data_IF_842068482309
#
_entry.id   IF_842068482309
#
_cell.length_a   1.000
_cell.length_b   1.000
_cell.length_c   1.000
_cell.angle_alpha   90.00
_cell.angle_beta   90.00
_cell.angle_gamma   90.00
#
_symmetry.space_group_name_H-M   'P 1'
#
loop_
_entity.id
_entity.type
_entity.pdbx_description
1 polymer ?
#
# COMPACT_ATOMS: atom_id res chain seq x y z
N UNK A 1 -22.85 17.52 -2.46
CA UNK A 1 -23.54 18.68 -3.28
C UNK A 1 -22.57 19.59 -3.78
N UNK A 2 -22.26 20.54 -3.17
CA UNK A 2 -21.25 21.54 -3.36
C UNK A 2 -20.42 21.24 -4.17
N UNK A 3 -19.98 20.77 -4.44
CA UNK A 3 -18.61 20.20 -5.15
C UNK A 3 -18.63 19.71 -6.55
N UNK A 4 -20.36 19.71 -6.62
CA UNK A 4 -20.39 19.34 -8.50
C UNK A 4 -20.76 21.02 -8.82
N UNK A 5 -21.06 21.78 -8.13
CA UNK A 5 -21.17 23.28 -8.49
C UNK A 5 -20.49 24.03 -8.84
N UNK A 6 -19.02 23.46 -8.34
CA UNK A 6 -17.88 24.38 -8.79
C UNK A 6 -17.05 23.72 -10.35
N UNK A 7 -17.01 25.00 -11.07
CA UNK A 7 -16.39 25.21 -12.56
C UNK A 7 -15.34 24.11 -12.31
N UNK A 8 -15.17 23.19 -13.75
CA UNK A 8 -13.86 22.50 -13.84
C UNK A 8 -13.00 23.60 -13.40
N UNK A 9 -12.23 24.38 -14.10
CA UNK A 9 -11.05 25.21 -13.69
C UNK A 9 -11.24 26.21 -12.30
N UNK A 10 -11.65 26.41 -11.82
CA UNK A 10 -12.11 26.11 -10.12
C UNK A 10 -11.74 24.88 -9.16
N UNK A 11 -11.62 23.83 -9.69
CA UNK A 11 -11.87 22.75 -8.95
C UNK A 11 -9.65 22.69 -9.47
N UNK A 12 -9.50 22.25 -10.42
CA UNK A 12 -8.24 22.41 -11.10
C UNK A 12 -7.23 23.77 -10.65
N UNK A 13 -7.99 24.73 -10.14
CA UNK A 13 -7.49 25.86 -9.84
C UNK A 13 -7.21 25.10 -8.30
N UNK A 14 -8.16 24.98 -7.58
CA UNK A 14 -7.47 24.93 -6.08
C UNK A 14 -6.45 23.35 -5.93
N UNK A 15 -6.87 22.57 -6.73
CA UNK A 15 -5.70 21.32 -6.44
C UNK A 15 -4.54 21.59 -7.01
N UNK A 16 -4.48 22.80 -7.48
CA UNK A 16 -2.75 23.14 -8.50
C UNK A 16 -2.44 23.97 -7.41
N UNK A 17 -3.17 24.83 -6.52
CA UNK A 17 -2.69 26.07 -5.75
C UNK A 17 -2.45 25.31 -4.32
N UNK A 18 -3.16 24.14 -3.96
CA UNK A 18 -2.95 23.00 -2.75
C UNK A 18 -1.31 22.46 -2.91
N UNK A 19 -1.44 21.99 -4.48
CA UNK A 19 -0.05 21.27 -4.46
C UNK A 19 1.31 21.81 -4.53
N UNK A 20 1.11 23.48 -4.79
CA UNK A 20 2.42 24.73 -5.29
C UNK A 20 2.73 25.09 -3.75
N UNK A 21 1.86 25.02 -2.59
CA UNK A 21 1.35 25.69 -1.39
C UNK A 21 2.05 25.03 -0.70
N UNK A 22 1.72 23.77 -0.74
CA UNK A 22 2.26 22.64 -0.29
C UNK A 22 3.63 22.35 0.02
N UNK A 23 3.91 22.06 -1.32
CA UNK A 23 5.37 21.87 -1.83
C UNK A 23 6.07 23.16 -1.44
N UNK A 24 5.95 24.34 -1.19
CA UNK A 24 6.62 25.81 -1.63
C UNK A 24 6.42 25.59 0.15
N UNK A 25 5.45 25.64 1.01
CA UNK A 25 5.86 25.36 2.35
C UNK A 25 6.82 24.63 3.05
N UNK A 26 6.50 23.14 2.48
CA UNK A 26 8.00 22.08 2.49
C UNK A 26 9.19 22.38 2.17
N UNK A 27 9.45 22.63 1.53
CA UNK A 27 10.47 23.54 0.76
C UNK A 27 11.48 24.44 1.67
N UNK A 28 10.15 25.26 2.51
CA UNK A 28 10.98 26.33 3.42
C UNK A 28 11.89 25.82 4.48
N UNK A 29 11.52 24.44 4.56
CA UNK A 29 11.62 24.34 6.23
C UNK A 29 13.24 23.33 5.72
N UNK A 30 14.59 24.26 6.62
CA UNK A 30 15.19 23.57 6.40
C UNK A 30 15.70 22.15 7.07
N UNK A 31 16.66 21.47 6.56
CA UNK A 31 17.40 20.22 6.37
C UNK A 31 17.76 19.96 8.65
N UNK A 32 18.37 20.93 9.36
CA UNK A 32 18.76 21.18 10.80
C UNK A 32 17.15 21.87 11.30
N UNK A 33 16.00 21.65 11.01
CA UNK A 33 15.14 22.25 12.21
C UNK A 33 14.49 20.86 12.51
N UNK A 34 13.86 21.53 14.24
CA UNK A 34 13.46 20.21 15.03
C UNK A 34 12.38 19.66 14.20
N UNK A 35 12.64 18.43 14.95
CA UNK A 35 12.52 16.83 14.34
C UNK A 35 10.43 17.19 14.34
N UNK A 36 9.58 17.96 15.14
CA UNK A 36 8.36 18.31 14.74
C UNK A 36 8.32 18.95 13.16
N UNK A 37 8.95 20.08 12.73
CA UNK A 37 8.88 20.69 11.61
C UNK A 37 9.58 19.80 10.27
N UNK A 38 10.81 19.07 10.80
CA UNK A 38 10.91 17.73 9.73
C UNK A 38 9.76 16.73 9.21
N UNK A 39 9.21 16.11 10.21
CA UNK A 39 7.84 15.86 10.09
C UNK A 39 6.41 16.56 9.30
N UNK A 40 6.33 17.69 9.94
CA UNK A 40 5.80 18.54 9.09
C UNK A 40 6.24 18.40 7.49
N UNK A 41 7.16 18.60 7.16
CA UNK A 41 7.43 18.51 5.99
C UNK A 41 7.42 17.78 5.68
N UNK A 42 7.54 16.43 5.74
CA UNK A 42 7.09 15.00 5.54
C UNK A 42 5.78 15.06 5.16
N UNK A 43 4.61 15.12 5.51
CA UNK A 43 3.43 15.11 5.81
C UNK A 43 3.24 16.63 4.49
N UNK A 44 3.47 17.81 4.28
CA UNK A 44 3.35 19.12 3.42
C UNK A 44 3.81 17.96 2.18
N UNK A 45 4.86 17.58 1.64
CA UNK A 45 5.37 17.06 0.49
C UNK A 45 4.32 15.73 -0.01
N UNK A 46 3.52 15.08 1.32
CA UNK A 46 3.14 13.84 0.88
C UNK A 46 1.40 14.43 0.34
N UNK A 47 0.84 15.51 1.21
CA UNK A 47 0.07 16.08 0.58
C UNK A 47 0.18 16.65 -0.81
N UNK A 48 1.27 17.28 -0.82
CA UNK A 48 1.30 18.03 -2.43
C UNK A 48 1.42 16.95 -3.49
N UNK A 49 2.17 15.74 -3.34
CA UNK A 49 1.92 14.85 -4.11
C UNK A 49 0.05 14.20 -4.02
N UNK A 50 -0.25 14.00 -3.54
CA UNK A 50 -1.64 13.38 -3.77
C UNK A 50 -2.82 14.37 -3.93
N UNK A 51 -2.17 16.10 -3.76
CA UNK A 51 -2.89 17.07 -4.80
C UNK A 51 -2.35 16.98 -6.12
N UNK A 52 -1.43 16.40 -6.52
CA UNK A 52 -0.80 16.49 -7.72
C UNK A 52 -1.54 15.09 -8.70
N UNK A 53 -1.62 14.77 -7.51
CA UNK A 53 -2.23 12.88 -8.15
C UNK A 53 -3.73 13.69 -8.46
N UNK A 54 -4.51 14.08 -7.49
CA UNK A 54 -6.00 14.91 -7.82
C UNK A 54 -5.75 15.72 -8.91
N UNK A 55 -5.21 16.40 -9.45
CA UNK A 55 -5.01 17.48 -10.43
C UNK A 55 -4.74 16.80 -12.08
N UNK A 56 -4.12 15.80 -11.88
CA UNK A 56 -3.79 14.81 -12.69
C UNK A 56 -4.80 13.56 -13.47
N UNK A 57 -5.69 13.32 -12.58
CA UNK A 57 -6.71 12.66 -12.01
C UNK A 57 -7.99 13.45 -13.04
N UNK A 58 -8.18 14.82 -12.35
CA UNK A 58 -9.36 15.54 -13.03
C UNK A 58 -8.65 15.89 -14.41
N UNK A 59 -7.70 16.18 -14.55
CA UNK A 59 -7.28 16.96 -16.21
C UNK A 59 -7.42 15.70 -16.97
N UNK A 60 -7.08 14.32 -16.88
CA UNK A 60 -7.74 13.25 -17.37
C UNK A 60 -8.94 12.78 -17.32
N UNK A 61 -9.56 13.13 -16.56
CA UNK A 61 -11.50 12.65 -16.40
C UNK A 61 -12.02 14.13 -17.10
N UNK A 62 -12.17 15.38 -16.54
CA UNK A 62 -12.89 16.15 -16.33
C UNK A 62 -12.55 17.16 -17.72
N UNK A 63 -11.23 17.00 -18.91
CA UNK A 63 -10.99 17.65 -19.78
C UNK A 63 -10.24 16.93 -20.56
N UNK A 64 -9.82 15.75 -20.62
CA UNK A 64 -9.32 14.87 -21.83
C UNK A 64 -10.99 13.60 -21.94
N UNK A 65 -11.86 13.63 -20.89
CA UNK A 65 -12.67 12.79 -20.61
C UNK A 65 -12.28 11.15 -21.08
N UNK A 66 -11.29 10.75 -20.62
CA UNK A 66 -10.79 9.87 -20.16
C UNK A 66 -11.10 8.24 -19.61
N UNK A 67 -11.05 7.55 -20.15
CA UNK A 67 -11.58 6.28 -19.38
C UNK A 67 -10.87 6.43 -18.19
N UNK A 68 -12.22 5.52 -16.70
CA UNK A 68 -11.58 5.46 -15.68
C UNK A 68 -10.04 4.86 -15.40
N UNK A 69 -10.12 3.64 -16.10
CA UNK A 69 -8.26 3.50 -15.86
C UNK A 69 -7.60 4.37 -16.51
N UNK A 70 -7.31 4.89 -17.23
CA UNK A 70 -6.75 6.37 -17.93
C UNK A 70 -6.58 7.11 -16.61
N UNK A 71 -7.74 7.61 -16.22
CA UNK A 71 -7.33 8.95 -15.07
C UNK A 71 -6.51 8.22 -13.85
N UNK A 72 -6.73 6.56 -13.44
CA UNK A 72 -5.80 6.18 -12.13
C UNK A 72 -4.81 6.31 -12.58
N UNK A 73 -4.58 5.90 -13.81
CA UNK A 73 -2.54 5.62 -14.69
C UNK A 73 -2.05 7.25 -14.41
N UNK A 74 -2.85 7.97 -14.60
CA UNK A 74 -2.27 9.96 -14.46
C UNK A 74 -2.38 10.11 -13.46
N UNK A 75 -3.17 10.20 -12.47
CA UNK A 75 -3.07 10.30 -11.11
C UNK A 75 -2.09 9.63 -10.53
N UNK A 76 -1.71 8.48 -10.84
CA UNK A 76 -0.92 7.72 -10.06
C UNK A 76 0.67 7.84 -10.17
N UNK A 77 0.78 7.91 -11.78
CA UNK A 77 1.94 8.66 -12.14
C UNK A 77 2.06 9.83 -12.13
N UNK A 78 1.78 10.69 -11.69
CA UNK A 78 1.71 12.34 -11.00
C UNK A 78 1.85 12.15 -9.82
N UNK A 79 1.60 11.00 -9.08
CA UNK A 79 1.99 10.82 -7.64
C UNK A 79 3.66 10.25 -7.26
N UNK A 80 3.60 9.68 -8.35
CA UNK A 80 4.98 8.52 -8.49
C UNK A 80 5.99 9.32 -8.82
N UNK A 81 6.25 10.12 -10.22
CA UNK A 81 7.25 10.96 -10.16
C UNK A 81 7.16 12.11 -9.26
N UNK A 82 6.35 12.54 -8.63
CA UNK A 82 6.67 14.17 -7.58
C UNK A 82 7.10 13.01 -6.13
N UNK A 83 6.44 12.40 -5.80
CA UNK A 83 7.03 11.72 -4.87
C UNK A 83 8.36 11.19 -4.77
N UNK A 84 8.94 10.42 -5.83
CA UNK A 84 10.20 9.87 -6.29
C UNK A 84 11.20 10.85 -6.48
N UNK A 85 10.88 12.07 -7.27
CA UNK A 85 12.14 13.20 -7.08
C UNK A 85 12.05 14.09 -5.96
N UNK A 86 10.74 13.92 -4.66
CA UNK A 86 10.95 14.62 -3.45
C UNK A 86 12.05 13.23 -2.53
N UNK A 87 11.85 12.40 -2.62
CA UNK A 87 12.48 10.77 -2.32
C UNK A 87 13.84 10.97 -2.52
N UNK A 88 14.23 11.34 -3.75
CA UNK A 88 15.42 11.45 -4.17
C UNK A 88 16.38 12.85 -3.95
N UNK A 89 15.96 14.11 -3.89
CA UNK A 89 15.88 15.40 -3.25
C UNK A 89 16.29 15.00 -2.09
N UNK A 90 15.75 14.23 -0.61
CA UNK A 90 15.67 14.36 0.83
C UNK A 90 15.36 13.34 1.08
N UNK A 91 16.00 11.91 1.31
CA UNK A 91 15.87 10.68 1.84
C UNK A 91 14.51 11.00 2.96
N UNK A 92 13.43 10.37 2.56
CA UNK A 92 12.15 10.21 3.86
C UNK A 92 10.86 10.03 3.45
N UNK A 93 10.98 8.88 4.83
CA UNK A 93 9.58 7.66 4.66
C UNK A 93 8.65 8.04 3.96
N UNK A 94 8.08 9.09 4.38
CA UNK A 94 6.58 9.71 4.00
C UNK A 94 6.51 9.60 2.06
N UNK A 95 7.86 9.99 1.61
CA UNK A 95 8.06 10.19 0.02
C UNK A 95 8.26 8.82 -0.45
N UNK A 96 8.46 8.11 -0.03
CA UNK A 96 9.26 6.54 -0.39
C UNK A 96 7.70 6.03 -0.49
N UNK A 97 6.49 5.92 0.88
CA UNK A 97 5.32 5.52 0.65
C UNK A 97 4.31 6.11 -0.28
N UNK A 98 4.64 7.11 -0.52
CA UNK A 98 3.85 7.82 -1.58
C UNK A 98 4.04 7.53 -2.89
N UNK A 99 5.50 7.56 -3.08
CA UNK A 99 6.14 6.81 -4.73
C UNK A 99 5.55 5.56 -4.69
N UNK A 100 5.93 4.33 -3.61
CA UNK A 100 4.91 3.21 -3.81
C UNK A 100 3.28 3.43 -4.14
N UNK A 101 2.59 3.89 -3.59
CA UNK A 101 1.55 4.43 -3.87
C UNK A 101 0.87 5.01 -5.10
N UNK A 102 1.62 5.67 -5.37
CA UNK A 102 1.90 6.25 -6.85
C UNK A 102 2.15 5.06 -7.80
N UNK A 103 2.81 4.71 -7.74
CA UNK A 103 3.91 3.20 -8.67
C UNK A 103 2.13 2.05 -8.98
N UNK A 104 2.03 1.97 -7.62
CA UNK A 104 0.40 1.04 -7.46
C UNK A 104 -0.86 0.99 -7.86
N UNK A 105 -0.76 3.02 -8.00
CA UNK A 105 -2.04 2.97 -8.66
C UNK A 105 -2.10 3.78 -9.98
N UNK A 106 -0.90 3.75 -10.64
CA UNK A 106 -0.54 4.15 -12.01
C UNK A 106 -0.43 2.38 -12.82
N UNK A 107 0.11 1.66 -12.31
CA UNK A 107 0.56 0.30 -12.90
C UNK A 107 -1.21 0.21 -12.28
N UNK A 108 -2.10 0.00 -11.59
CA UNK A 108 -3.37 -0.48 -11.36
C UNK A 108 -4.08 -0.18 -12.70
N UNK A 109 -3.83 1.24 -12.97
CA UNK A 109 -4.57 1.81 -14.43
C UNK A 109 -4.30 1.37 -15.24
N UNK A 110 -3.00 1.24 -15.47
CA UNK A 110 -2.36 0.64 -16.49
C UNK A 110 -3.20 -0.96 -17.19
N UNK A 111 -3.12 -1.64 -15.94
CA UNK A 111 -3.71 -2.97 -16.19
C UNK A 111 -4.71 -2.94 -16.26
N UNK A 112 -5.60 -2.08 -15.61
CA UNK A 112 -7.02 -1.76 -15.98
C UNK A 112 -7.40 -1.68 -17.64
N UNK A 113 -6.88 -0.90 -18.34
CA UNK A 113 -6.72 -0.36 -19.84
C UNK A 113 -6.89 -1.70 -20.56
N UNK A 114 -5.36 -3.07 -20.12
CA UNK A 114 -5.18 -4.45 -20.94
C UNK A 114 -6.50 -5.61 -20.53
N UNK A 115 -6.47 -5.55 -19.32
CA UNK A 115 -7.77 -6.08 -18.43
C UNK A 115 -8.80 -5.92 -17.75
N UNK A 116 -9.10 -7.35 -17.02
CA UNK A 116 -10.31 -6.86 -15.83
C UNK A 116 -9.78 -6.45 -14.38
N UNK A 117 -10.23 -6.71 -13.41
CA UNK A 117 -9.74 -6.76 -11.98
C UNK A 117 -8.51 -7.81 -11.65
N UNK A 118 -8.77 -9.03 -12.38
CA UNK A 118 -7.48 -10.09 -11.74
C UNK A 118 -5.99 -9.25 -12.15
N UNK A 119 -6.44 -8.96 -13.83
CA UNK A 119 -5.21 -8.13 -14.32
C UNK A 119 -4.38 -7.12 -13.26
N UNK A 120 -5.56 -6.29 -13.57
CA UNK A 120 -4.93 -5.06 -11.85
C UNK A 120 -4.36 -5.52 -10.66
N UNK A 121 -5.00 -6.69 -10.23
CA UNK A 121 -4.66 -7.26 -8.46
C UNK A 121 -3.39 -7.92 -9.05
N UNK A 122 -2.68 -9.11 -10.34
CA UNK A 122 -1.70 -9.38 -10.62
C UNK A 122 -0.65 -8.26 -10.63
N UNK A 123 -0.95 -7.20 -11.24
CA UNK A 123 -0.18 -6.14 -11.35
C UNK A 123 0.37 -5.72 -10.41
N UNK A 124 -0.78 -5.12 -9.39
CA UNK A 124 -0.51 -4.36 -7.98
C UNK A 124 0.23 -5.41 -7.38
N UNK A 125 0.23 -6.97 -7.32
CA UNK A 125 1.20 -8.05 -6.50
C UNK A 125 2.86 -7.79 -6.89
N UNK A 126 2.72 -8.00 -8.32
CA UNK A 126 3.97 -7.65 -8.76
C UNK A 126 4.92 -6.86 -9.15
N UNK A 127 4.20 -5.72 -8.79
CA UNK A 127 4.80 -4.31 -8.30
C UNK A 127 5.42 -4.56 -6.73
N UNK A 128 4.16 -4.79 -5.89
CA UNK A 128 4.59 -4.92 -4.96
C UNK A 128 5.64 -6.48 -4.35
N UNK A 129 6.03 -7.23 -5.22
CA UNK A 129 6.82 -8.12 -5.06
C UNK A 129 8.37 -7.88 -5.56
N UNK A 130 8.18 -6.65 -6.18
CA UNK A 130 9.79 -6.09 -6.61
C UNK A 130 9.81 -5.16 -5.51
N UNK A 131 9.23 -4.45 -5.09
CA UNK A 131 9.16 -3.82 -4.07
C UNK A 131 9.54 -4.53 -2.96
N UNK A 132 9.00 -5.58 -2.77
CA UNK A 132 9.98 -6.54 -1.25
C UNK A 132 11.31 -6.69 -1.76
N UNK A 133 11.34 -7.41 -3.00
CA UNK A 133 12.67 -7.47 -3.66
C UNK A 133 14.16 -6.94 -3.72
N UNK A 134 13.21 -5.36 -3.55
CA UNK A 134 14.24 -4.43 -3.88
C UNK A 134 14.79 -3.56 -2.38
N UNK A 135 13.22 -3.86 -1.58
CA UNK A 135 14.00 -3.64 0.17
C UNK A 135 14.73 -4.42 0.46
N UNK A 136 14.47 -5.99 0.25
CA UNK A 136 15.60 -7.16 0.70
C UNK A 136 16.96 -7.19 0.10
N UNK A 137 17.21 -6.51 -1.32
CA UNK A 137 18.37 -6.42 -1.17
C UNK A 137 19.01 -4.93 -0.78
N UNK A 138 18.03 -4.36 0.07
CA UNK A 138 18.79 -2.85 0.27
C UNK A 138 18.95 -1.73 -0.35
N UNK A 139 18.04 -1.93 -1.38
CA UNK A 139 18.49 -1.24 -2.55
C UNK A 139 17.65 -0.11 -2.09
N UNK A 140 16.32 -0.20 -2.17
CA UNK A 140 15.20 1.01 -1.27
C UNK A 140 15.22 1.62 0.12
N UNK A 141 16.05 2.43 0.15
CA UNK A 141 16.07 3.15 1.84
C UNK A 141 14.69 4.02 2.28
N UNK A 142 14.42 3.59 3.57
CA UNK A 142 14.29 2.69 4.25
C UNK A 142 13.92 1.16 4.02
N UNK A 143 14.97 0.17 4.26
CA UNK A 143 14.26 -1.53 4.06
C UNK A 143 12.93 -2.07 4.43
N UNK A 144 13.07 -1.38 5.66
CA UNK A 144 12.10 -2.02 5.92
C UNK A 144 10.59 -1.50 5.90
N UNK A 145 10.56 -0.14 5.06
CA UNK A 145 9.28 0.39 4.62
C UNK A 145 9.08 -0.56 3.53
N UNK A 146 10.00 -0.87 2.71
CA UNK A 146 9.78 -1.32 1.38
C UNK A 146 9.57 -2.67 1.53
N UNK A 147 9.68 -3.57 2.84
CA UNK A 147 9.40 -4.49 3.27
C UNK A 147 7.95 -4.67 3.22
N UNK A 148 7.77 -3.74 4.59
CA UNK A 148 6.06 -3.72 4.54
C UNK A 148 5.17 -3.07 3.90
N UNK A 149 5.70 -1.92 2.84
CA UNK A 149 4.92 -1.54 2.03
C UNK A 149 4.52 -2.35 0.56
N UNK A 150 5.60 -3.15 0.34
CA UNK A 150 5.63 -4.15 -0.68
C UNK A 150 4.92 -5.49 -0.31
N UNK A 151 4.74 -5.76 0.78
CA UNK A 151 4.16 -6.72 1.36
C UNK A 151 2.64 -6.87 1.39
N UNK A 152 2.61 -5.45 1.97
CA UNK A 152 0.90 -4.92 2.11
C UNK A 152 0.28 -4.97 0.34
N UNK A 153 0.89 -4.49 -0.70
CA UNK A 153 0.85 -4.26 -2.04
C UNK A 153 0.50 -5.92 -2.50
N UNK A 154 1.67 -6.93 -1.92
CA UNK A 154 1.19 -8.27 -2.36
C UNK A 154 -0.38 -8.70 -2.03
N UNK A 155 -0.54 -8.26 -0.53
CA UNK A 155 -1.93 -9.09 -0.19
C UNK A 155 -2.56 -8.33 -0.58
N UNK A 156 -2.66 -7.25 -1.07
CA UNK A 156 -3.72 -6.48 -1.82
C UNK A 156 -4.15 -6.46 -3.24
N UNK A 157 -2.70 -7.15 -3.47
CA UNK A 157 -2.96 -7.35 -5.03
C UNK A 157 -3.69 -8.88 -5.54
N UNK A 158 -3.69 -10.06 -4.24
CA UNK A 158 -3.86 -11.66 -4.04
C UNK A 158 -5.25 -11.24 -3.80
N UNK A 159 -6.04 -9.99 -2.60
CA UNK A 159 -7.22 -9.67 -3.15
C UNK A 159 -8.18 -8.67 -4.20
N UNK A 160 -7.38 -8.00 -4.82
CA UNK A 160 -7.83 -7.41 -6.40
C UNK A 160 -8.08 -9.13 -6.77
N UNK A 161 -7.14 -9.94 -7.34
CA UNK A 161 -7.29 -10.33 -8.71
C UNK A 161 -8.13 -11.76 -7.98
N UNK A 162 -8.75 -11.66 -6.74
CA UNK A 162 -9.44 -12.96 -6.27
C UNK A 162 -11.05 -12.31 -6.71
N UNK A 163 -11.42 -10.94 -6.35
CA UNK A 163 -12.38 -10.24 -6.57
C UNK A 163 -13.23 -11.01 -8.17
N UNK A 164 -12.25 -11.65 -9.01
CA UNK A 164 -12.61 -12.02 -10.13
C UNK A 164 -12.88 -13.90 -9.88
N UNK A 165 -12.50 -14.59 -9.05
CA UNK A 165 -12.58 -15.70 -8.44
C UNK A 165 -12.99 -15.87 -7.43
N UNK A 166 -14.20 -16.25 -7.82
CA UNK A 166 -15.24 -15.63 -6.12
C UNK A 166 -14.64 -17.11 -5.02
N UNK A 167 -14.08 -18.04 -5.30
CA UNK A 167 -14.05 -19.25 -4.28
C UNK A 167 -12.40 -19.24 -4.34
N UNK A 168 -12.02 -18.72 -5.25
CA UNK A 168 -10.10 -18.80 -4.78
C UNK A 168 -9.59 -17.74 -3.89
N UNK A 169 -10.65 -16.62 -3.75
CA UNK A 169 -9.89 -15.33 -3.57
C UNK A 169 -9.50 -15.32 -2.02
N UNK A 170 -10.33 -15.44 -1.17
CA UNK A 170 -9.52 -15.50 0.67
C UNK A 170 -8.66 -16.53 0.70
N UNK A 171 -8.12 -17.58 -0.20
CA UNK A 171 -7.57 -19.10 -0.11
C UNK A 171 -6.08 -18.42 -0.57
N UNK A 172 -6.35 -17.55 -2.01
CA UNK A 172 -4.78 -16.47 -2.39
C UNK A 172 -4.54 -15.81 -1.32
N UNK A 173 -4.88 -15.18 -0.72
CA UNK A 173 -4.58 -13.63 0.20
C UNK A 173 -4.02 -14.95 1.57
N UNK A 174 -4.79 -15.92 1.67
CA UNK A 174 -4.36 -16.46 2.97
C UNK A 174 -3.20 -17.33 2.73
N UNK A 175 -2.89 -17.79 1.88
CA UNK A 175 -1.40 -18.92 1.15
C UNK A 175 -0.43 -17.57 1.48
N UNK A 176 -0.51 -16.51 0.43
CA UNK A 176 0.56 -15.68 0.49
C UNK A 176 0.51 -14.89 1.77
N UNK A 177 -0.41 -14.57 2.54
CA UNK A 177 0.14 -14.32 3.93
C UNK A 177 0.83 -15.18 4.92
N UNK A 178 0.81 -16.22 4.77
CA UNK A 178 1.71 -17.72 4.97
C UNK A 178 2.78 -17.55 4.71
N UNK A 179 3.22 -17.46 3.31
CA UNK A 179 4.28 -17.23 2.97
C UNK A 179 4.85 -16.42 3.95
N UNK A 180 4.21 -15.44 3.93
CA UNK A 180 5.53 -14.16 4.24
C UNK A 180 5.43 -14.45 5.82
N UNK A 181 4.63 -15.09 6.78
CA UNK A 181 5.21 -15.47 7.96
C UNK A 181 5.87 -16.66 7.64
N UNK A 182 6.44 -17.98 6.84
CA UNK A 182 7.27 -18.84 6.85
C UNK A 182 8.80 -18.31 6.42
N UNK A 183 8.57 -17.03 5.32
CA UNK A 183 9.65 -16.66 4.73
C UNK A 183 10.27 -15.58 5.94
N UNK A 184 9.85 -14.92 6.47
CA UNK A 184 9.59 -14.07 7.33
C UNK A 184 10.65 -14.66 8.98
N UNK A 185 10.22 -15.81 9.27
CA UNK A 185 10.47 -16.52 10.32
C UNK A 185 11.86 -17.12 9.96
N UNK A 186 12.05 -18.30 9.15
CA UNK A 186 13.37 -18.61 8.45
C UNK A 186 13.87 -17.81 7.99
N UNK A 187 14.26 -16.33 7.75
CA UNK A 187 15.03 -15.15 7.35
C UNK A 187 14.87 -14.21 8.44
N UNK A 188 14.66 -14.38 9.68
CA UNK A 188 14.64 -13.32 10.49
C UNK A 188 14.40 -11.97 10.46
N UNK A 189 13.50 -11.94 9.30
CA UNK A 189 13.38 -10.30 8.86
C UNK A 189 11.80 -10.07 9.46
N UNK A 190 11.74 -9.69 10.84
CA UNK A 190 10.72 -9.22 11.27
C UNK A 190 9.58 -8.77 10.28
N UNK A 191 9.71 -7.78 9.62
CA UNK A 191 8.96 -6.68 9.30
C UNK A 191 7.75 -7.62 8.12
N UNK A 192 8.39 -8.94 7.38
CA UNK A 192 7.34 -9.62 6.80
C UNK A 192 6.61 -10.38 7.38
N UNK A 193 7.10 -10.85 8.99
CA UNK A 193 6.37 -11.72 9.77
C UNK A 193 5.28 -11.37 9.82
N UNK A 194 5.31 -9.37 10.75
CA UNK A 194 3.96 -8.77 10.60
C UNK A 194 3.41 -9.05 9.86
N UNK A 195 3.77 -8.45 8.36
CA UNK A 195 2.86 -8.53 7.34
C UNK A 195 1.85 -9.94 7.37
N UNK A 196 2.90 -10.97 7.19
CA UNK A 196 2.30 -11.90 7.25
C UNK A 196 0.81 -12.48 7.68
N UNK A 197 1.36 -11.62 9.58
CA UNK A 197 0.38 -12.08 10.27
C UNK A 197 -0.60 -11.09 9.76
N UNK A 198 -0.62 -9.83 9.89
CA UNK A 198 -2.00 -8.83 9.21
C UNK A 198 -2.58 -9.73 8.64
N UNK A 199 -2.27 -9.89 7.61
CA UNK A 199 -2.73 -10.32 5.86
C UNK A 199 -3.40 -11.81 6.77
N UNK A 200 -2.93 -12.78 7.43
CA UNK A 200 -3.36 -13.82 7.62
C UNK A 200 -4.89 -13.50 8.91
N UNK A 201 -4.67 -12.57 9.87
CA UNK A 201 -5.65 -11.47 10.74
C UNK A 201 -6.95 -11.31 9.96
N UNK A 202 -6.64 -10.27 8.81
CA UNK A 202 -7.89 -10.04 7.46
C UNK A 202 -8.03 -11.64 6.46
N UNK A 203 -7.36 -12.57 6.12
CA UNK A 203 -7.85 -12.98 4.97
C UNK A 203 -8.43 -14.51 6.00
N UNK A 204 -8.37 -14.90 7.18
CA UNK A 204 -8.99 -15.94 7.67
C UNK A 204 -9.96 -16.02 8.09
N UNK A 205 -10.52 -14.89 8.82
CA UNK A 205 -11.78 -15.02 8.76
C UNK A 205 -12.42 -14.40 7.61
N UNK A 206 -12.28 -13.85 6.84
CA UNK A 206 -13.02 -13.82 5.68
C UNK A 206 -13.15 -15.55 4.49
N UNK A 207 -11.94 -15.88 4.96
CA UNK A 207 -11.72 -17.35 4.03
C UNK A 207 -13.14 -18.27 4.82
N UNK A 208 -12.96 -18.39 6.31
CA UNK A 208 -13.71 -19.12 6.85
C UNK A 208 -15.63 -18.55 6.76
N UNK A 209 -15.63 -17.14 7.00
CA UNK A 209 -17.03 -16.49 6.48
C UNK A 209 -17.71 -17.49 5.50
N UNK A 210 -16.69 -17.18 4.10
CA UNK A 210 -17.22 -17.70 2.63
C UNK A 210 -17.09 -18.90 2.61
N UNK A 211 -16.41 -19.88 3.25
CA UNK A 211 -16.51 -21.54 2.92
C UNK A 211 -17.28 -21.98 4.36
N UNK A 212 -17.86 -21.31 5.31
CA UNK A 212 -18.03 -22.02 6.51
C UNK A 212 -20.05 -21.69 6.97
N UNK A 213 -19.92 -20.61 6.18
CA UNK A 213 -21.00 -19.55 6.70
C UNK A 213 -22.45 -20.76 7.19
N UNK A 214 -22.24 -21.26 6.23
CA UNK A 214 -23.65 -22.01 6.27
C UNK A 214 -23.47 -23.74 7.22
N UNK A 215 -22.55 -23.78 7.44
CA UNK A 215 -22.19 -25.34 8.19
C UNK A 215 -21.56 -25.25 9.97
N UNK A 216 -21.12 -24.00 10.04
CA UNK A 216 -20.76 -24.24 11.01
C UNK A 216 -20.75 -22.24 11.85
N UNK A 217 -21.66 -22.37 12.99
CA UNK A 217 -22.17 -20.65 13.00
C UNK A 217 -20.37 -20.06 13.21
N UNK A 218 -20.75 -18.56 12.34
CA UNK A 218 -19.80 -17.84 12.27
C UNK A 218 -18.71 -17.38 13.45
N UNK A 219 -19.79 -17.52 14.72
CA UNK A 219 -19.04 -17.28 16.12
C UNK A 219 -18.24 -18.24 16.46
N UNK A 220 -17.94 -19.78 15.97
CA UNK A 220 -17.58 -20.71 16.30
C UNK A 220 -16.38 -21.12 15.34
N UNK A 221 -16.16 -20.43 14.15
CA UNK A 221 -15.14 -20.29 13.04
C UNK A 221 -14.12 -19.15 13.58
N UNK A 222 -14.70 -18.03 14.15
CA UNK A 222 -13.92 -17.08 14.42
C UNK A 222 -13.05 -16.95 15.86
N UNK A 223 -13.94 -17.86 16.41
CA UNK A 223 -13.28 -18.56 17.59
C UNK A 223 -11.60 -19.55 17.58
N UNK A 224 -11.85 -20.45 16.92
CA UNK A 224 -11.31 -21.27 16.01
C UNK A 224 -9.61 -20.15 15.46
N UNK A 225 -10.25 -19.53 14.72
CA UNK A 225 -9.41 -18.13 14.10
C UNK A 225 -8.40 -17.44 15.39
N UNK A 226 -9.33 -17.22 16.04
CA UNK A 226 -8.41 -16.65 17.15
C UNK A 226 -6.93 -16.82 18.01
N UNK A 227 -7.75 -18.54 18.00
CA UNK A 227 -6.96 -19.10 19.14
C UNK A 227 -6.17 -19.89 18.05
N UNK A 228 -6.31 -20.28 16.73
CA UNK A 228 -5.15 -20.25 15.51
C UNK A 228 -4.30 -19.29 15.93
N UNK A 229 -4.40 -18.32 15.85
CA UNK A 229 -3.94 -17.06 15.55
C UNK A 229 -3.38 -16.65 16.65
N UNK A 230 -3.62 -16.57 17.86
CA UNK A 230 -2.88 -16.70 18.94
C UNK A 230 -1.52 -17.70 18.93
N UNK A 231 -1.78 -18.82 18.56
CA UNK A 231 -1.13 -19.88 18.92
C UNK A 231 0.37 -19.85 17.80
N UNK A 232 0.24 -19.69 16.62
CA UNK A 232 1.05 -18.75 15.91
C UNK A 232 1.89 -17.53 16.50
N UNK A 233 0.77 -16.50 16.73
CA UNK A 233 1.88 -15.47 17.84
C UNK A 233 2.96 -15.56 18.82
N UNK A 234 2.14 -16.33 19.96
CA UNK A 234 3.00 -17.45 20.73
C UNK A 234 4.36 -18.41 19.79
N UNK A 235 4.47 -18.96 18.75
CA UNK A 235 4.96 -19.55 18.66
C UNK A 235 6.35 -18.73 18.15
N UNK A 236 5.96 -17.67 17.16
CA UNK A 236 6.98 -16.73 16.91
C UNK A 236 7.67 -16.10 17.80
N UNK A 237 6.89 -15.61 18.80
CA UNK A 237 7.36 -14.96 20.34
C UNK A 237 8.00 -15.76 20.73
N UNK A 238 7.85 -16.98 21.02
CA UNK A 238 8.99 -18.21 21.72
C UNK A 238 10.30 -17.94 20.86
N UNK A 239 10.15 -18.32 20.13
CA UNK A 239 11.73 -18.54 18.82
C UNK A 239 12.31 -16.73 18.90
N UNK A 240 11.57 -16.25 18.83
CA UNK A 240 12.42 -14.68 19.15
C UNK A 240 12.64 -14.41 19.87
N UNK A 241 12.45 -14.03 21.22
CA UNK A 241 12.96 -14.84 22.57
C UNK A 241 14.12 -15.24 22.34
N UNK A 242 14.23 -16.66 21.85
CA UNK A 242 15.74 -17.27 22.13
C UNK A 242 16.33 -17.03 21.64
N UNK A 243 16.42 -16.36 20.52
CA UNK A 243 17.54 -15.58 19.46
C UNK A 243 18.49 -14.29 20.11
N UNK A 244 17.50 -13.68 21.52
CA UNK A 244 18.63 -12.43 21.96
C UNK A 244 19.55 -13.22 22.81
N UNK A 245 20.60 -13.31 23.06
CA UNK A 245 21.86 -13.42 23.39
C UNK A 245 21.69 -12.77 25.00
N UNK A 246 21.45 -13.24 26.37
CA UNK A 246 21.66 -12.69 27.62
C UNK A 246 22.88 -12.22 27.44
N UNK A 247 23.51 -10.62 27.66
CA UNK A 247 24.27 -9.86 27.62
C UNK A 247 24.84 -9.51 28.68
#
# INVERSE_FOLDING_TARGET
>A
QYWREVPTAGRLGLFALVAAATWLVGARIADGAEPALIRLRGALWFASSAAAAALAGQVAGDVAHARESVVWLAAGAAAAVQAGLLWRLRDRPAQHLACLAGVLVAAGGAAGIAGGPAAVGLVVAAVGAAWVAAGWLAVLPPPVLALVGGGVAVLAGAGITAADWSDAAPLLGLAVAAVFVAVGVATVRTPLTVVGLVGGFGYLPWTIGHFFADSLGVPLAMLVCGVALLAVTLVVLRRTSRAVPAH
#
